data_IF_278779115403
#
_entry.id   IF_278779115403
#
_cell.length_a   1.000
_cell.length_b   1.000
_cell.length_c   1.000
_cell.angle_alpha   90.00
_cell.angle_beta   90.00
_cell.angle_gamma   90.00
#
_symmetry.space_group_name_H-M   'P 1'
#
loop_
_entity.id
_entity.type
_entity.pdbx_description
1 polymer ?
#
# COMPACT_ATOMS: atom_id res chain seq x y z
N UNK A 1 34.39 1.34 -12.15
CA UNK A 1 34.79 3.24 -12.00
C UNK A 1 33.14 3.60 -12.51
N UNK A 2 32.97 4.38 -11.03
CA UNK A 2 31.93 5.52 -10.90
C UNK A 2 31.72 6.21 -12.02
N UNK A 3 30.17 6.05 -12.64
CA UNK A 3 29.94 6.78 -14.11
C UNK A 3 30.49 8.29 -13.45
N UNK A 4 30.46 8.71 -12.32
CA UNK A 4 30.75 10.51 -12.37
C UNK A 4 32.21 10.60 -11.87
N UNK A 5 32.64 9.58 -11.57
CA UNK A 5 34.41 9.49 -11.53
C UNK A 5 34.88 9.49 -12.92
N UNK A 6 34.35 8.26 -13.99
CA UNK A 6 34.80 9.25 -15.53
C UNK A 6 34.20 10.08 -15.64
N UNK A 7 33.07 10.93 -15.75
CA UNK A 7 32.82 11.91 -15.82
C UNK A 7 33.93 13.00 -15.48
N UNK A 8 34.16 13.10 -13.99
CA UNK A 8 35.28 13.94 -13.47
C UNK A 8 36.88 13.90 -14.51
N UNK A 9 36.78 12.60 -14.87
CA UNK A 9 37.83 12.86 -15.85
C UNK A 9 38.18 13.07 -17.16
N UNK A 10 37.20 13.18 -17.67
CA UNK A 10 36.54 13.76 -18.86
C UNK A 10 36.87 15.13 -18.89
N UNK A 11 35.78 15.82 -18.13
CA UNK A 11 36.14 17.04 -17.45
C UNK A 11 37.22 17.60 -17.39
N UNK A 12 37.65 17.31 -16.40
CA UNK A 12 39.44 17.26 -16.26
C UNK A 12 40.57 17.47 -17.30
N UNK A 13 40.11 16.32 -18.47
CA UNK A 13 40.85 16.42 -19.41
C UNK A 13 40.56 17.32 -20.71
N UNK A 14 39.81 17.77 -20.95
CA UNK A 14 38.87 18.84 -21.98
C UNK A 14 39.17 19.89 -21.07
N UNK A 15 39.31 20.55 -19.80
CA UNK A 15 39.35 21.64 -19.41
C UNK A 15 41.26 21.71 -19.78
N UNK A 16 42.01 20.88 -19.60
CA UNK A 16 43.39 21.14 -20.02
C UNK A 16 43.83 21.01 -20.91
N UNK A 17 43.14 20.29 -22.07
CA UNK A 17 43.21 20.41 -23.10
C UNK A 17 42.78 21.64 -23.96
N UNK A 18 42.03 22.31 -23.69
CA UNK A 18 41.81 23.34 -23.70
C UNK A 18 42.15 24.65 -22.90
N UNK A 19 42.92 24.67 -22.33
CA UNK A 19 43.87 25.64 -21.68
C UNK A 19 44.98 25.73 -22.71
N UNK A 20 45.96 24.30 -23.05
CA UNK A 20 46.90 24.07 -24.09
C UNK A 20 46.80 24.71 -25.41
N UNK A 21 45.14 24.36 -26.04
CA UNK A 21 45.12 25.10 -27.25
C UNK A 21 44.60 26.11 -27.22
N UNK A 22 44.44 26.67 -26.19
CA UNK A 22 44.40 28.42 -25.86
C UNK A 22 45.48 29.20 -25.99
N UNK A 23 46.59 28.68 -25.15
CA UNK A 23 47.92 28.86 -25.51
C UNK A 23 48.52 28.74 -26.93
N UNK A 24 48.25 27.98 -27.16
CA UNK A 24 48.99 27.63 -28.71
C UNK A 24 48.16 28.44 -29.47
N UNK A 25 46.96 28.96 -29.85
CA UNK A 25 46.29 29.71 -30.20
C UNK A 25 46.38 31.22 -30.26
N UNK A 26 46.69 31.42 -28.79
CA UNK A 26 47.20 32.69 -28.16
C UNK A 26 48.55 33.15 -28.70
N UNK A 27 49.31 31.83 -28.87
CA UNK A 27 50.80 32.39 -29.60
C UNK A 27 50.90 32.32 -31.50
N UNK A 28 50.16 31.63 -32.06
CA UNK A 28 49.75 31.25 -33.64
C UNK A 28 49.34 32.68 -33.81
N UNK A 29 48.18 33.43 -33.41
CA UNK A 29 46.94 34.39 -33.56
C UNK A 29 47.80 36.16 -33.34
N UNK A 30 48.75 35.55 -32.05
CA UNK A 30 49.50 36.82 -31.49
C UNK A 30 48.00 37.74 -30.71
N UNK A 31 47.15 36.63 -29.61
CA UNK A 31 45.64 36.87 -28.62
C UNK A 31 47.18 37.92 -28.18
N UNK A 32 46.59 39.10 -27.42
CA UNK A 32 47.01 39.75 -26.72
C UNK A 32 47.01 39.21 -24.93
N UNK A 33 48.19 39.02 -23.84
CA UNK A 33 47.85 38.42 -22.83
C UNK A 33 46.82 38.51 -21.78
N UNK A 34 46.00 39.56 -21.69
CA UNK A 34 44.47 40.19 -21.15
C UNK A 34 43.77 39.01 -21.59
N UNK A 35 43.25 38.96 -23.16
CA UNK A 35 42.61 38.16 -23.74
C UNK A 35 42.73 36.22 -23.28
N UNK A 36 44.10 35.73 -23.93
CA UNK A 36 44.14 34.56 -23.10
C UNK A 36 44.22 34.24 -21.84
N UNK A 37 44.57 34.90 -20.99
CA UNK A 37 44.18 34.81 -19.48
C UNK A 37 42.69 34.65 -19.21
N UNK A 38 41.95 35.73 -19.29
CA UNK A 38 40.23 36.06 -19.65
C UNK A 38 39.84 34.25 -20.12
N UNK A 39 40.42 34.07 -21.45
CA UNK A 39 39.63 32.38 -21.70
C UNK A 39 40.09 31.87 -20.88
N UNK A 40 41.08 31.67 -20.28
CA UNK A 40 41.72 30.59 -19.63
C UNK A 40 40.63 30.29 -18.28
N UNK A 41 40.86 31.83 -17.43
CA UNK A 41 39.99 31.55 -16.45
C UNK A 41 38.54 31.47 -16.46
N UNK A 42 37.67 31.84 -17.49
CA UNK A 42 36.58 31.31 -17.89
C UNK A 42 36.53 30.00 -17.80
N UNK A 43 37.27 29.23 -18.93
CA UNK A 43 37.39 27.81 -18.74
C UNK A 43 37.06 26.99 -17.51
N UNK A 44 38.43 27.33 -16.67
CA UNK A 44 38.44 27.01 -15.03
C UNK A 44 37.83 27.51 -14.44
N UNK A 45 36.78 28.37 -14.47
CA UNK A 45 35.81 28.28 -13.91
C UNK A 45 34.42 27.72 -14.41
N UNK A 46 34.48 27.69 -15.42
CA UNK A 46 33.14 26.88 -15.98
C UNK A 46 33.34 25.35 -15.73
N UNK A 47 34.84 24.59 -15.86
CA UNK A 47 35.68 23.05 -15.14
C UNK A 47 35.30 23.49 -13.80
N UNK A 48 35.55 24.04 -13.11
CA UNK A 48 35.07 23.92 -11.31
C UNK A 48 33.37 24.21 -10.98
N UNK A 49 32.32 25.14 -12.39
CA UNK A 49 31.51 24.84 -11.87
C UNK A 49 30.17 23.42 -12.11
N UNK A 50 31.14 22.84 -13.17
CA UNK A 50 31.08 21.34 -13.60
C UNK A 50 31.18 20.47 -12.22
N UNK A 51 32.41 20.76 -11.75
CA UNK A 51 32.67 19.66 -10.46
C UNK A 51 31.99 20.00 -9.27
N UNK A 52 31.57 21.46 -9.06
CA UNK A 52 30.48 21.29 -7.88
C UNK A 52 28.93 21.12 -8.29
N UNK A 53 28.83 21.12 -9.41
CA UNK A 53 27.54 20.49 -9.88
C UNK A 53 27.06 18.99 -9.61
N UNK A 54 28.84 18.54 -10.05
CA UNK A 54 28.10 16.85 -9.73
C UNK A 54 28.51 16.78 -8.98
N UNK A 55 29.62 17.10 -7.69
CA UNK A 55 29.40 16.98 -6.26
C UNK A 55 28.21 17.46 -5.68
N UNK A 56 27.38 17.94 -6.03
CA UNK A 56 26.14 18.67 -5.11
C UNK A 56 25.23 17.60 -5.80
N UNK A 57 24.96 16.78 -6.69
CA UNK A 57 24.33 15.52 -7.26
C UNK A 57 24.59 14.56 -6.34
N UNK A 58 26.29 14.39 -6.33
CA UNK A 58 26.29 13.01 -5.51
C UNK A 58 26.10 13.26 -4.37
N UNK A 59 26.09 14.16 -3.59
CA UNK A 59 25.87 14.67 -2.13
C UNK A 59 24.85 14.37 -1.93
N UNK A 60 23.24 15.28 -2.67
CA UNK A 60 21.72 14.82 -2.52
C UNK A 60 21.96 13.24 -2.49
N UNK A 61 22.18 12.58 -3.65
CA UNK A 61 22.03 11.25 -3.78
C UNK A 61 22.43 10.58 -2.62
N UNK A 62 23.82 10.55 -1.92
CA UNK A 62 23.94 10.49 -0.41
C UNK A 62 22.67 10.38 0.65
N UNK A 63 22.46 12.08 0.48
CA UNK A 63 21.44 12.54 1.53
C UNK A 63 20.26 11.68 1.65
N UNK A 64 19.77 11.12 -0.15
CA UNK A 64 18.69 10.53 -0.59
C UNK A 64 18.94 9.33 0.14
N UNK A 65 19.82 8.44 0.26
CA UNK A 65 19.82 7.25 0.31
C UNK A 65 19.97 6.93 1.73
N UNK A 66 20.29 8.33 2.50
CA UNK A 66 20.63 7.90 4.25
C UNK A 66 19.20 8.40 4.83
N UNK A 67 18.32 9.24 3.83
CA UNK A 67 17.04 9.94 4.13
C UNK A 67 16.07 9.61 3.71
N UNK A 68 15.15 8.21 3.31
CA UNK A 68 14.72 7.97 2.51
C UNK A 68 13.17 8.88 2.45
N UNK A 69 12.82 9.46 3.63
CA UNK A 69 11.90 10.10 3.61
C UNK A 69 12.11 11.42 3.05
N UNK A 70 12.50 11.98 2.42
CA UNK A 70 12.78 12.54 1.65
C UNK A 70 12.46 13.07 0.32
N UNK A 71 12.19 11.74 -0.08
CA UNK A 71 11.11 11.51 -0.87
C UNK A 71 9.57 11.43 -0.73
N UNK A 72 9.08 12.13 0.56
CA UNK A 72 7.99 12.21 0.61
C UNK A 72 7.37 13.39 0.65
N UNK A 73 6.29 13.73 0.50
CA UNK A 73 5.84 15.30 0.90
C UNK A 73 6.20 16.19 2.29
N UNK A 74 6.14 17.30 2.53
CA UNK A 74 6.71 17.80 3.46
C UNK A 74 6.06 17.49 4.92
N UNK A 75 4.60 17.58 4.40
CA UNK A 75 3.74 16.92 5.54
C UNK A 75 3.93 15.57 6.28
N UNK A 76 4.33 14.97 5.36
CA UNK A 76 4.81 13.30 5.58
C UNK A 76 5.98 13.23 6.33
N UNK A 77 6.89 14.04 5.63
CA UNK A 77 8.05 14.71 6.68
C UNK A 77 8.42 14.96 7.54
N UNK A 78 7.03 15.56 7.94
CA UNK A 78 6.84 16.06 9.35
C UNK A 78 6.16 15.14 10.08
N UNK A 79 5.30 14.62 9.78
CA UNK A 79 4.89 13.45 10.75
C UNK A 79 5.52 12.29 10.83
N UNK A 80 6.60 11.72 9.55
CA UNK A 80 7.43 10.79 10.19
C UNK A 80 9.12 11.18 11.11
N UNK A 81 9.12 11.99 11.07
CA UNK A 81 10.02 13.17 12.51
C UNK A 81 9.39 13.00 13.31
N UNK A 82 7.73 13.63 13.82
CA UNK A 82 7.24 14.07 15.06
C UNK A 82 7.29 12.09 15.33
N UNK A 83 6.98 11.18 15.16
CA UNK A 83 7.03 10.24 15.65
C UNK A 83 7.72 9.73 15.85
N UNK A 84 8.74 9.67 14.93
CA UNK A 84 10.56 9.03 15.50
C UNK A 84 10.81 9.90 16.56
N UNK A 85 10.51 11.16 16.36
CA UNK A 85 11.03 12.41 17.99
C UNK A 85 10.13 11.75 19.28
N UNK A 86 8.92 11.20 19.27
CA UNK A 86 8.12 10.57 20.12
C UNK A 86 8.63 9.32 20.80
N UNK A 87 8.87 7.98 19.58
CA UNK A 87 9.59 7.36 20.14
C UNK A 87 10.72 7.21 20.37
N UNK A 88 11.56 8.09 20.26
CA UNK A 88 12.69 8.25 21.03
C UNK A 88 12.82 8.74 22.12
N UNK A 89 12.07 9.78 22.89
CA UNK A 89 11.22 10.00 23.76
C UNK A 89 10.74 9.15 25.15
N UNK A 90 9.47 8.30 24.23
CA UNK A 90 9.30 7.07 25.33
C UNK A 90 9.98 6.07 25.42
N UNK A 91 11.19 5.46 24.39
CA UNK A 91 12.41 4.80 24.50
C UNK A 91 12.95 4.99 26.10
N UNK A 92 13.38 6.89 26.35
CA UNK A 92 14.11 7.17 26.98
C UNK A 92 13.37 7.06 28.42
N UNK A 93 11.98 6.79 28.87
CA UNK A 93 10.84 7.63 29.56
C UNK A 93 10.62 5.33 30.34
N UNK A 94 11.11 4.31 30.09
CA UNK A 94 10.66 3.31 30.48
C UNK A 94 9.99 2.56 31.84
N UNK A 95 9.71 3.29 32.22
CA UNK A 95 9.13 2.89 33.92
C UNK A 95 7.49 3.18 33.53
N UNK A 96 6.42 3.34 32.69
CA UNK A 96 5.34 3.69 32.68
C UNK A 96 5.18 2.19 32.11
N UNK A 97 3.82 1.41 32.37
CA UNK A 97 3.25 0.42 31.39
C UNK A 97 2.48 0.65 31.13
N UNK A 98 1.79 1.90 30.26
CA UNK A 98 1.22 2.05 28.69
C UNK A 98 2.42 2.68 27.92
N UNK A 99 3.42 3.27 28.17
CA UNK A 99 4.79 3.66 27.31
C UNK A 99 5.20 2.24 27.00
N UNK A 100 5.48 1.10 27.84
CA UNK A 100 5.92 -0.17 27.31
C UNK A 100 5.12 -0.96 26.18
N UNK A 101 3.46 -1.13 26.70
CA UNK A 101 2.68 -1.46 25.84
C UNK A 101 2.69 -0.44 24.36
N UNK A 102 2.13 0.57 24.21
CA UNK A 102 2.51 1.84 23.03
C UNK A 102 4.22 1.46 21.95
N UNK A 103 4.88 1.02 23.25
CA UNK A 103 6.58 0.79 22.10
C UNK A 103 6.19 -0.03 21.42
N UNK A 104 5.48 -1.96 22.16
CA UNK A 104 5.05 -2.98 21.67
C UNK A 104 4.62 -2.88 20.02
N UNK A 105 3.19 -2.17 20.53
CA UNK A 105 2.28 -1.63 19.20
C UNK A 105 3.08 -0.83 18.26
N UNK A 106 4.30 -0.29 18.26
CA UNK A 106 4.92 0.37 17.31
C UNK A 106 5.94 -0.54 16.56
N UNK A 107 6.57 -1.69 17.46
CA UNK A 107 7.87 -2.65 17.06
C UNK A 107 6.86 -3.70 15.91
N UNK A 108 5.36 -3.86 17.00
CA UNK A 108 4.56 -4.51 16.05
C UNK A 108 4.42 -3.87 14.39
N UNK A 109 4.00 -2.58 14.26
CA UNK A 109 3.91 -2.36 12.96
C UNK A 109 5.17 -2.21 12.13
N UNK A 110 5.93 -1.99 12.51
CA UNK A 110 7.45 -1.76 12.42
C UNK A 110 7.62 -3.72 11.78
N UNK A 111 7.19 -4.59 11.83
CA UNK A 111 7.08 -5.68 11.54
C UNK A 111 6.08 -6.16 10.63
N UNK A 112 4.67 -5.68 10.74
CA UNK A 112 3.96 -5.75 9.18
C UNK A 112 4.36 -5.12 8.39
N UNK A 113 4.69 -3.78 7.97
CA UNK A 113 5.32 -3.01 7.22
C UNK A 113 6.81 -4.01 6.34
N UNK A 114 7.18 -4.70 7.59
CA UNK A 114 8.70 -5.90 6.93
C UNK A 114 7.81 -6.83 6.54
N UNK A 115 6.70 -7.42 6.38
CA UNK A 115 6.13 -8.53 6.16
C UNK A 115 5.49 -8.24 4.64
N UNK A 116 4.56 -6.78 4.74
CA UNK A 116 4.19 -6.15 3.63
C UNK A 116 5.15 -5.84 2.47
N UNK A 117 6.06 -5.13 2.53
CA UNK A 117 7.77 -4.74 1.34
C UNK A 117 8.05 -6.41 0.96
N UNK A 118 7.36 -7.82 1.63
CA UNK A 118 8.44 -9.07 1.02
C UNK A 118 7.09 -9.26 0.51
N UNK A 119 5.78 -9.20 -0.10
CA UNK A 119 4.31 -9.62 -0.02
C UNK A 119 4.38 -11.06 0.64
N UNK A 120 4.79 -11.12 1.79
CA UNK A 120 4.00 -12.21 2.72
C UNK A 120 2.94 -11.66 4.33
N UNK A 121 2.08 -12.93 4.41
CA UNK A 121 0.85 -12.99 5.16
C UNK A 121 1.59 -12.12 6.61
N UNK A 122 0.54 -11.08 7.23
CA UNK A 122 0.50 -10.45 8.41
C UNK A 122 -0.54 -10.26 8.82
N UNK A 123 -0.74 -10.12 9.82
CA UNK A 123 -1.52 -9.83 11.07
C UNK A 123 -2.47 -8.25 11.08
N UNK A 124 -3.39 -7.85 10.60
CA UNK A 124 -3.78 -6.74 11.09
C UNK A 124 -4.89 -6.85 12.06
N UNK A 125 -5.56 -5.86 12.69
CA UNK A 125 -6.49 -5.93 13.93
C UNK A 125 -7.58 -4.92 13.27
N UNK A 126 -8.01 -5.10 12.58
CA UNK A 126 -9.24 -4.65 11.74
C UNK A 126 -9.95 -5.15 10.18
N UNK A 127 -10.66 -6.11 10.71
CA UNK A 127 -11.45 -6.64 9.32
C UNK A 127 -12.00 -5.91 8.39
N UNK A 128 -13.11 -4.78 8.67
CA UNK A 128 -13.23 -3.74 8.76
C UNK A 128 -12.57 -2.90 7.52
N UNK A 129 -11.86 -2.05 7.91
CA UNK A 129 -10.62 -1.52 7.23
C UNK A 129 -9.83 -2.60 6.67
N UNK A 130 -9.43 -3.43 6.54
CA UNK A 130 -8.58 -4.26 5.63
C UNK A 130 -9.62 -4.80 4.35
N UNK A 131 -11.09 -5.17 4.54
CA UNK A 131 -11.98 -5.49 3.01
C UNK A 131 -11.80 -3.88 2.75
N UNK A 132 -12.14 -3.22 3.29
CA UNK A 132 -12.30 -1.67 2.36
C UNK A 132 -10.91 -1.39 1.59
N UNK A 133 -9.93 -1.06 2.55
CA UNK A 133 -9.08 -1.19 1.26
C UNK A 133 -9.02 -1.83 0.30
N UNK A 134 -8.83 -3.43 0.16
CA UNK A 134 -9.15 -4.12 -0.60
C UNK A 134 -10.15 -3.87 -1.67
N UNK A 135 -11.26 -3.62 -1.12
CA UNK A 135 -12.65 -2.95 -2.22
C UNK A 135 -12.31 -1.90 -3.08
N UNK A 136 -11.84 -1.05 -1.81
CA UNK A 136 -11.37 0.22 -2.60
C UNK A 136 -10.02 0.32 -3.43
N UNK A 137 -9.15 -0.56 -3.53
CA UNK A 137 -8.07 -0.49 -4.46
C UNK A 137 -8.63 -1.53 -5.94
N UNK A 138 -9.62 -1.64 -6.23
CA UNK A 138 -10.56 -2.53 -7.25
C UNK A 138 -10.89 -1.58 -8.57
N UNK A 139 -10.57 -1.92 -9.68
CA UNK A 139 -10.75 -1.23 -10.67
C UNK A 139 -11.85 -1.51 -11.62
N UNK A 140 -12.45 -0.82 -12.45
CA UNK A 140 -13.98 -1.18 -12.95
C UNK A 140 -13.59 -2.53 -13.67
N UNK A 141 -14.38 -3.17 -13.71
CA UNK A 141 -14.43 -4.84 -14.32
C UNK A 141 -13.22 -6.28 -13.19
N UNK A 142 -13.44 -5.52 -12.31
CA UNK A 142 -12.16 -6.34 -11.33
C UNK A 142 -13.32 -7.35 -10.93
N UNK A 143 -12.97 -8.16 -9.53
CA UNK A 143 -13.90 -8.87 -9.19
C UNK A 143 -13.84 -8.88 -7.26
N UNK A 144 -14.63 -8.86 -6.51
CA UNK A 144 -14.88 -9.17 -5.19
C UNK A 144 -15.48 -9.89 -4.97
N UNK A 145 -15.06 -10.98 -4.31
CA UNK A 145 -15.70 -12.14 -3.44
C UNK A 145 -15.51 -12.31 -1.75
N UNK A 146 -16.76 -12.19 -1.45
CA UNK A 146 -16.47 -12.49 -0.11
C UNK A 146 -17.53 -13.97 0.43
N UNK A 147 -16.95 -14.35 1.44
CA UNK A 147 -18.07 -15.19 2.39
C UNK A 147 -17.91 -14.43 3.69
N UNK A 148 -19.22 -13.71 4.12
CA UNK A 148 -19.13 -13.09 5.15
C UNK A 148 -19.86 -13.94 6.55
N UNK A 149 -19.59 -13.77 7.33
CA UNK A 149 -19.95 -14.31 8.74
C UNK A 149 -20.76 -12.97 9.24
N UNK A 150 -20.38 -12.19 8.91
CA UNK A 150 -20.65 -10.56 9.48
C UNK A 150 -22.28 -10.17 9.38
N UNK A 151 -22.89 -10.96 9.96
CA UNK A 151 -24.51 -11.00 9.72
C UNK A 151 -25.26 -9.96 11.13
N UNK A 152 -24.72 -9.58 11.44
CA UNK A 152 -25.39 -8.73 12.85
C UNK A 152 -25.73 -7.04 12.17
N UNK A 153 -26.88 -6.50 12.32
CA UNK A 153 -27.18 -4.89 11.55
C UNK A 153 -25.80 -4.03 12.25
N UNK A 154 -25.27 -3.81 13.06
CA UNK A 154 -24.31 -3.37 13.68
C UNK A 154 -23.12 -3.64 12.86
N UNK A 155 -22.84 -4.63 12.11
CA UNK A 155 -21.73 -4.26 10.73
C UNK A 155 -21.82 -3.36 9.77
N UNK A 156 -23.53 -3.25 9.55
CA UNK A 156 -23.97 -2.65 8.47
C UNK A 156 -24.31 -1.41 8.57
N UNK A 157 -25.39 -0.74 9.34
CA UNK A 157 -25.94 -0.04 10.36
C UNK A 157 -25.54 1.24 11.62
N UNK A 158 -24.60 0.46 11.99
CA UNK A 158 -24.92 1.43 13.58
C UNK A 158 -22.88 1.23 14.13
N UNK A 159 -22.03 0.10 13.19
CA UNK A 159 -20.95 0.31 13.63
C UNK A 159 -19.82 1.17 13.37
N UNK A 160 -18.82 1.60 13.66
CA UNK A 160 -17.51 2.50 13.65
C UNK A 160 -17.55 2.40 12.09
N UNK A 161 -17.57 1.62 11.45
CA UNK A 161 -17.11 1.90 9.83
C UNK A 161 -18.17 1.47 9.07
N UNK A 162 -19.17 1.25 9.51
CA UNK A 162 -20.44 0.39 8.93
C UNK A 162 -21.23 1.43 7.90
N UNK A 163 -21.58 2.65 8.17
CA UNK A 163 -22.04 3.60 6.74
C UNK A 163 -20.92 3.14 6.15
N UNK A 164 -19.71 4.00 6.25
CA UNK A 164 -18.50 3.97 5.15
C UNK A 164 -18.14 2.71 4.60
N UNK A 165 -18.56 1.63 5.54
CA UNK A 165 -18.13 0.40 4.70
C UNK A 165 -19.32 0.15 3.21
N UNK A 166 -20.52 0.10 4.36
CA UNK A 166 -21.71 0.25 3.27
C UNK A 166 -22.06 0.78 1.98
N UNK A 167 -21.86 2.13 1.87
CA UNK A 167 -21.40 3.36 1.01
C UNK A 167 -20.22 3.07 0.06
N UNK A 168 -18.79 2.58 0.25
CA UNK A 168 -17.85 1.92 -0.59
C UNK A 168 -18.41 0.79 -1.45
N UNK A 169 -19.02 -0.04 -0.94
CA UNK A 169 -19.69 -0.93 -2.01
C UNK A 169 -20.78 -0.71 -2.96
N UNK A 170 -21.41 0.27 -2.38
CA UNK A 170 -22.66 0.68 -3.47
C UNK A 170 -21.59 1.64 -4.26
N UNK A 171 -20.84 2.65 -4.00
CA UNK A 171 -19.80 2.96 -5.44
C UNK A 171 -19.03 2.45 -5.81
N UNK A 172 -18.49 1.14 -5.39
CA UNK A 172 -17.55 0.23 -6.08
C UNK A 172 -18.83 -0.37 -7.18
N UNK A 173 -19.75 -1.34 -6.64
CA UNK A 173 -21.03 -1.82 -7.00
C UNK A 173 -21.04 -0.64 -8.49
N UNK A 174 -21.15 0.14 -8.58
CA UNK A 174 -21.73 1.37 -9.30
C UNK A 174 -20.35 2.10 -10.57
N UNK A 175 -19.40 1.69 -9.53
CA UNK A 175 -18.15 1.99 -10.68
C UNK A 175 -17.81 0.87 -11.81
N UNK A 176 -18.51 -0.26 -11.70
CA UNK A 176 -18.25 -1.46 -12.40
C UNK A 176 -17.30 -2.63 -11.62
N UNK A 177 -17.34 -2.48 -10.18
CA UNK A 177 -16.43 -3.66 -9.73
C UNK A 177 -17.61 -4.74 -9.72
N UNK A 178 -17.64 -6.05 -9.81
CA UNK A 178 -18.39 -6.97 -9.60
C UNK A 178 -18.16 -7.30 -8.18
N UNK A 179 -19.29 -7.24 -6.92
CA UNK A 179 -19.28 -7.31 -5.87
C UNK A 179 -19.89 -9.16 -5.68
N UNK A 180 -19.67 -9.56 -5.44
CA UNK A 180 -20.42 -11.07 -5.15
C UNK A 180 -20.09 -11.46 -3.45
N UNK A 181 -21.20 -11.70 -2.86
CA UNK A 181 -21.23 -11.89 -1.27
C UNK A 181 -21.84 -12.91 -1.04
N UNK A 182 -21.51 -14.39 -0.10
CA UNK A 182 -22.21 -15.12 0.05
C UNK A 182 -22.17 -14.80 1.92
N UNK A 183 -23.43 -14.73 2.21
CA UNK A 183 -24.35 -14.64 3.96
C UNK A 183 -24.02 -15.94 4.38
N UNK A 184 -22.97 -16.27 5.73
CA UNK A 184 -23.47 -17.36 6.53
C UNK A 184 -24.07 -17.04 7.37
N UNK A 185 -24.91 -17.61 7.75
CA UNK A 185 -26.28 -18.05 8.58
C UNK A 185 -26.55 -18.98 9.71
N UNK A 186 -26.05 -18.77 10.83
CA UNK A 186 -26.61 -20.13 11.57
C UNK A 186 -27.98 -19.80 11.77
N UNK A 187 -29.03 -19.04 11.68
CA UNK A 187 -30.72 -19.31 11.88
C UNK A 187 -31.14 -18.33 11.01
N UNK A 188 -32.19 -19.26 10.80
CA UNK A 188 -33.57 -18.31 10.25
C UNK A 188 -33.78 -16.53 10.60
N UNK A 189 -33.69 -16.41 12.22
CA UNK A 189 -33.63 -15.36 12.60
C UNK A 189 -32.50 -14.22 12.25
N UNK A 190 -31.22 -14.80 11.87
CA UNK A 190 -30.29 -14.00 11.14
C UNK A 190 -30.27 -13.32 9.86
N UNK A 191 -30.79 -14.50 8.65
CA UNK A 191 -31.66 -14.02 7.58
C UNK A 191 -32.52 -12.93 7.92
N UNK A 192 -34.30 -12.74 8.61
CA UNK A 192 -35.01 -11.49 9.11
C UNK A 192 -34.04 -10.36 8.96
N UNK A 193 -33.38 -10.52 9.85
CA UNK A 193 -32.44 -9.74 10.52
C UNK A 193 -31.32 -8.70 9.31
N UNK A 194 -31.34 -9.50 8.68
CA UNK A 194 -30.55 -9.17 7.13
C UNK A 194 -31.12 -8.72 6.21
N UNK A 195 -32.68 -8.81 6.23
CA UNK A 195 -33.09 -8.66 4.51
C UNK A 195 -32.73 -7.44 4.14
N UNK A 196 -33.34 -6.26 5.01
CA UNK A 196 -33.45 -5.12 4.56
C UNK A 196 -31.82 -4.46 3.95
N UNK A 197 -30.27 -5.41 4.85
CA UNK A 197 -29.30 -4.67 3.90
C UNK A 197 -28.87 -5.85 2.78
N UNK A 198 -29.56 -7.45 3.26
CA UNK A 198 -29.34 -7.69 1.54
C UNK A 198 -30.24 -6.78 0.50
N UNK A 199 -31.13 -7.00 0.49
CA UNK A 199 -32.23 -5.60 -0.34
C UNK A 199 -31.32 -5.00 -0.88
N UNK A 200 -30.66 -3.44 0.01
CA UNK A 200 -29.89 -2.89 -0.26
C UNK A 200 -29.06 -3.14 -1.26
N UNK A 201 -27.99 -3.84 -0.69
CA UNK A 201 -26.88 -4.24 -1.71
C UNK A 201 -26.94 -4.90 -3.38
N UNK A 202 -28.22 -5.63 -2.93
CA UNK A 202 -29.03 -6.61 -4.53
C UNK A 202 -29.20 -5.05 -5.08
N UNK A 203 -30.03 -4.09 -4.38
CA UNK A 203 -30.36 -2.84 -5.56
C UNK A 203 -28.97 -1.90 -6.08
N UNK A 204 -28.03 -2.06 -5.10
CA UNK A 204 -26.49 -1.29 -5.47
C UNK A 204 -25.98 -2.48 -6.91
N UNK A 205 -26.63 -3.54 -7.07
CA UNK A 205 -25.93 -4.16 -8.09
C UNK A 205 -25.15 -4.76 -7.55
N UNK A 206 -25.02 -5.60 -6.05
CA UNK A 206 -24.21 -6.43 -5.83
C UNK A 206 -25.31 -7.37 -5.77
N UNK A 207 -24.02 -8.80 -6.46
CA UNK A 207 -24.57 -10.20 -6.15
C UNK A 207 -24.34 -10.90 -4.90
N UNK A 208 -26.02 -10.99 -4.19
CA UNK A 208 -25.84 -11.46 -2.88
C UNK A 208 -26.78 -12.48 -3.31
N UNK A 209 -25.87 -13.94 -1.94
CA UNK A 209 -26.31 -15.41 -2.29
C UNK A 209 -25.91 -15.31 -0.31
N UNK A 210 -26.76 -16.23 0.63
CA UNK A 210 -26.65 -17.23 1.20
C UNK A 210 -26.86 -18.45 1.58
N UNK A 211 -26.21 -18.88 2.87
CA UNK A 211 -26.00 -20.44 2.72
C UNK A 211 -26.09 -20.17 4.38
N UNK A 212 -26.82 -21.51 4.89
CA UNK A 212 -26.72 -21.84 6.35
C UNK A 212 -25.96 -22.84 6.93
N UNK A 213 -25.08 -22.40 7.79
CA UNK A 213 -23.77 -22.79 8.30
C UNK A 213 -23.86 -24.10 8.52
N UNK A 214 -24.66 -25.04 8.90
CA UNK A 214 -24.97 -26.45 8.83
C UNK A 214 -24.46 -27.27 7.12
N UNK A 215 -24.98 -26.45 6.57
CA UNK A 215 -25.07 -27.03 5.13
C UNK A 215 -23.71 -26.71 4.33
N UNK A 216 -22.93 -26.05 5.23
CA UNK A 216 -21.26 -25.97 4.48
C UNK A 216 -20.00 -26.33 5.17
N UNK A 217 -20.26 -27.35 6.77
CA UNK A 217 -19.39 -27.34 7.53
C UNK A 217 -18.44 -27.69 7.38
N UNK A 218 -18.14 -28.43 6.25
CA UNK A 218 -16.94 -29.55 5.78
C UNK A 218 -16.48 -28.60 4.43
N UNK A 219 -16.62 -27.19 3.92
CA UNK A 219 -16.36 -26.35 3.21
C UNK A 219 -15.96 -25.06 3.31
N UNK A 220 -16.05 -24.56 4.59
CA UNK A 220 -15.76 -23.35 5.15
C UNK A 220 -14.24 -23.47 5.84
N UNK A 221 -13.29 -23.40 5.48
CA UNK A 221 -12.14 -23.63 6.57
C UNK A 221 -11.71 -22.10 7.01
N UNK A 222 -12.63 -21.49 7.30
CA UNK A 222 -12.55 -19.99 7.76
C UNK A 222 -13.72 -18.85 8.40
N UNK A 223 -13.44 -18.35 9.06
CA UNK A 223 -14.96 -18.26 9.66
C UNK A 223 -15.34 -17.14 8.99
N UNK A 224 -14.68 -16.16 8.28
CA UNK A 224 -14.82 -14.98 7.01
C UNK A 224 -13.77 -14.71 6.28
N UNK A 225 -13.83 -14.50 4.98
CA UNK A 225 -12.97 -14.10 4.11
C UNK A 225 -13.48 -12.89 2.77
N UNK A 226 -12.46 -12.23 2.62
CA UNK A 226 -12.85 -11.93 1.20
C UNK A 226 -11.22 -11.40 0.35
N UNK A 227 -11.54 -11.89 -0.87
CA UNK A 227 -10.34 -11.93 -1.66
C UNK A 227 -10.98 -11.26 -3.05
N UNK A 228 -9.96 -10.98 -3.83
CA UNK A 228 -9.49 -10.53 -5.48
C UNK A 228 -8.41 -10.71 -5.95
N UNK A 229 -8.99 -12.08 -6.83
CA UNK A 229 -8.17 -13.11 -7.94
C UNK A 229 -6.96 -12.10 -8.97
N UNK A 230 -8.15 -10.60 -9.17
CA UNK A 230 -7.10 -9.83 -9.76
C UNK A 230 -6.30 -8.77 -9.18
N UNK A 231 -5.97 -8.33 -7.66
CA UNK A 231 -5.17 -8.27 -6.91
C UNK A 231 -4.03 -8.92 -6.53
N UNK A 232 -4.35 -10.11 -6.38
CA UNK A 232 -4.01 -11.70 -5.66
C UNK A 232 -3.73 -11.08 -4.39
N UNK A 233 -4.60 -10.78 -4.06
CA UNK A 233 -4.98 -10.35 -2.44
C UNK A 233 -5.85 -10.71 -1.62
N UNK A 234 -5.96 -11.30 -0.07
CA UNK A 234 -6.94 -12.16 0.33
C UNK A 234 -6.92 -11.05 1.63
N UNK A 235 -8.03 -10.89 2.29
CA UNK A 235 -8.00 -10.81 3.88
C UNK A 235 -8.75 -11.76 4.36
N UNK A 236 -8.68 -12.50 5.38
CA UNK A 236 -8.87 -13.72 6.23
C UNK A 236 -9.30 -13.86 7.71
N UNK A 237 -10.24 -14.01 8.29
CA UNK A 237 -10.76 -14.17 9.69
C UNK A 237 -10.83 -15.61 9.52
N UNK A 238 -9.90 -16.13 10.78
CA UNK A 238 -9.24 -17.68 11.06
C UNK A 238 -10.99 -18.50 12.43
N UNK A 239 -11.68 -17.23 13.16
CA UNK A 239 -12.33 -17.14 13.81
C UNK A 239 -13.35 -15.96 14.03
N UNK A 240 -14.28 -17.01 14.60
CA UNK A 240 -16.32 -16.15 14.44
C UNK A 240 -16.19 -15.35 15.49
N UNK A 241 -15.25 -15.83 16.76
CA UNK A 241 -14.83 -14.81 17.63
C UNK A 241 -14.16 -13.42 18.39
N UNK A 242 -13.49 -13.91 17.03
CA UNK A 242 -12.24 -12.81 16.89
C UNK A 242 -12.13 -12.08 15.30
N UNK A 243 -13.59 -11.44 15.31
CA UNK A 243 -13.76 -10.64 13.74
C UNK A 243 -12.31 -9.54 13.80
N UNK A 244 -11.97 -8.68 14.76
CA UNK A 244 -11.08 -8.12 15.02
C UNK A 244 -9.73 -8.40 14.84
N UNK A 245 -9.18 -9.08 14.35
CA UNK A 245 -7.91 -10.13 13.88
C UNK A 245 -7.90 -11.24 12.37
N UNK A 246 -7.47 -10.58 11.82
CA UNK A 246 -7.34 -11.09 10.49
C UNK A 246 -6.26 -11.23 9.63
N UNK A 247 -5.72 -12.27 8.79
CA UNK A 247 -4.44 -12.26 7.86
C UNK A 247 -4.97 -11.66 6.55
N UNK A 248 -3.97 -10.44 6.40
CA UNK A 248 -3.92 -10.49 5.06
C UNK A 248 -2.48 -11.01 4.61
N UNK A 249 -3.46 -11.04 2.97
CA UNK A 249 -2.44 -12.16 2.47
C UNK A 249 -2.41 -11.97 0.88
N UNK A 250 -1.19 -12.21 0.33
CA UNK A 250 -0.96 -12.19 -1.18
C UNK A 250 -0.46 -13.34 -1.75
N UNK A 251 -0.45 -14.41 -1.19
CA UNK A 251 -0.10 -16.25 -1.53
C UNK A 251 -0.91 -16.09 -2.51
N UNK A 252 -0.98 -16.45 -3.93
CA UNK A 252 -1.53 -16.79 -5.04
C UNK A 252 -2.64 -18.46 -5.00
N UNK A 253 -1.22 -19.34 -4.08
CA UNK A 253 -2.26 -20.45 -3.89
C UNK A 253 -3.13 -20.55 -3.16
N UNK A 254 -3.23 -19.80 -1.83
CA UNK A 254 -3.80 -19.86 -1.26
C UNK A 254 -5.40 -18.81 -1.61
N UNK A 255 -5.37 -17.85 -2.62
CA UNK A 255 -6.25 -17.05 -3.04
C UNK A 255 -6.78 -17.60 -3.97
N UNK A 256 -6.10 -18.57 -4.65
CA UNK A 256 -6.73 -19.47 -5.89
C UNK A 256 -7.76 -20.22 -5.09
N UNK A 257 -7.59 -21.20 -3.83
CA UNK A 257 -8.22 -22.10 -3.09
C UNK A 257 -9.18 -21.49 -2.61
N UNK A 258 -9.23 -20.17 -1.58
CA UNK A 258 -10.29 -19.70 -1.42
C UNK A 258 -10.90 -19.33 -2.31
N UNK A 259 -11.00 -18.90 -3.55
CA UNK A 259 -11.48 -18.76 -4.91
C UNK A 259 -12.75 -19.84 -5.28
N UNK A 260 -11.80 -21.07 -5.43
CA UNK A 260 -12.03 -22.20 -5.46
C UNK A 260 -13.32 -22.60 -4.79
N UNK A 261 -13.06 -22.04 -3.15
CA UNK A 261 -14.34 -22.66 -1.68
C UNK A 261 -15.40 -21.41 -2.22
N UNK A 262 -15.47 -20.42 -2.81
CA UNK A 262 -16.07 -19.63 -3.12
C UNK A 262 -16.97 -20.13 -3.77
N UNK A 263 -16.44 -20.44 -4.77
CA UNK A 263 -17.64 -21.02 -5.92
C UNK A 263 -18.14 -22.38 -5.87
N UNK A 264 -17.27 -23.07 -5.14
CA UNK A 264 -18.36 -24.21 -4.54
C UNK A 264 -19.63 -24.34 -3.15
N UNK A 265 -19.08 -23.22 -2.54
CA UNK A 265 -20.35 -22.43 -1.36
C UNK A 265 -21.08 -22.25 -1.93
N UNK A 266 -20.82 -20.61 -3.11
CA UNK A 266 -21.83 -20.46 -3.78
C UNK A 266 -22.75 -21.64 -4.87
N UNK A 267 -22.72 -22.20 -5.26
CA UNK A 267 -22.92 -23.04 -6.10
C UNK A 267 -24.37 -24.46 -5.39
N UNK A 268 -23.77 -24.26 -4.11
CA UNK A 268 -25.21 -24.68 -2.60
C UNK A 268 -26.05 -23.80 -1.86
N UNK A 269 -25.51 -22.18 -2.51
CA UNK A 269 -26.03 -21.36 -1.73
C UNK A 269 -27.60 -20.75 -2.63
N UNK A 270 -28.32 -20.42 -1.47
CA UNK A 270 -29.59 -19.26 -2.09
C UNK A 270 -29.26 -18.07 -2.80
N UNK A 271 -30.34 -17.68 -3.92
CA UNK A 271 -30.56 -16.46 -3.89
C UNK A 271 -31.76 -15.51 -3.36
N UNK A 272 -31.40 -14.73 -2.54
CA UNK A 272 -32.57 -14.00 -2.28
C UNK A 272 -33.89 -13.80 -3.30
N UNK A 273 -35.20 -13.59 -2.12
CA UNK A 273 -36.24 -13.72 -3.93
C UNK A 273 -36.42 -11.92 -4.41
N UNK A 274 -35.43 -11.03 -3.98
CA UNK A 274 -35.42 -9.61 -4.86
C UNK A 274 -33.96 -10.29 -5.91
N UNK A 275 -33.75 -10.96 -6.16
CA UNK A 275 -32.77 -11.22 -7.23
C UNK A 275 -33.14 -12.57 -7.86
N UNK A 276 -34.48 -13.03 -7.84
CA UNK A 276 -34.68 -14.21 -8.73
C UNK A 276 -35.65 -13.60 -9.89
N UNK A 277 -35.59 -12.66 -10.07
CA UNK A 277 -36.86 -11.91 -11.24
C UNK A 277 -35.61 -11.70 -12.46
#
# INVERSE_FOLDING_TARGET
MSRALFLRLVIAFFGLLFILLTIWAGSHYHFGYSITLVVMLAFAMATFLAELIIAIDSLEKRIKLLYPSLELSTAEQISVNETLTIYNRLKKQHSVVSTKIALLEFDNIHTILKCAERGSDYIFHDIYLASMVLLGSLEPGQTFKVVSNLTKRFYWKTGKHASDHSELNFRQARNGVTIERIFVLNTKNELSGLAEIIEEQAQAGIHIYYVFKDSIENLLPYASFAISENLSSGVVSHREDILGKVTVTTNSEWITDLATRFDEIKAISNVPSSQSS
#
